data_IF_264544192075
#
_entry.id   IF_264544192075
#
_cell.length_a   1.000
_cell.length_b   1.000
_cell.length_c   1.000
_cell.angle_alpha   90.00
_cell.angle_beta   90.00
_cell.angle_gamma   90.00
#
_symmetry.space_group_name_H-M   'P 1'
#
loop_
_entity.id
_entity.type
_entity.pdbx_description
1 polymer ?
#
# COMPACT_ATOMS: atom_id res chain seq x y z
N UNK A 1 -10.13 -5.12 3.09
CA UNK A 1 -9.59 -6.76 2.83
C UNK A 1 -8.91 -7.22 4.34
N UNK A 2 -8.49 -8.48 4.52
CA UNK A 2 -7.59 -9.13 5.76
C UNK A 2 -6.43 -9.30 5.17
N UNK A 3 -5.79 -9.20 6.60
CA UNK A 3 -4.28 -9.81 6.18
C UNK A 3 -4.15 -11.30 5.56
N UNK A 4 -4.76 -12.13 5.61
CA UNK A 4 -4.31 -13.02 4.53
C UNK A 4 -4.75 -12.96 3.61
N UNK A 5 -5.52 -12.53 2.98
CA UNK A 5 -5.60 -12.08 1.65
C UNK A 5 -4.65 -11.15 0.77
N UNK A 6 -4.25 -9.96 1.82
CA UNK A 6 -2.99 -9.23 1.65
C UNK A 6 -1.19 -10.15 1.02
N UNK A 7 -1.24 -10.99 2.05
CA UNK A 7 0.09 -11.66 1.88
C UNK A 7 0.27 -12.82 0.59
N UNK A 8 -1.64 -12.89 0.26
CA UNK A 8 -1.74 -13.54 -1.08
C UNK A 8 -1.50 -12.93 -2.54
N UNK A 9 -1.64 -11.94 -2.42
CA UNK A 9 -1.09 -10.48 -3.24
C UNK A 9 -0.14 -9.82 -3.59
N UNK A 10 0.61 -9.94 -2.18
CA UNK A 10 2.26 -9.68 -2.36
C UNK A 10 3.03 -10.24 -2.43
N UNK A 11 2.89 -11.58 -2.03
CA UNK A 11 3.67 -12.97 -2.28
C UNK A 11 3.72 -13.05 -3.58
N UNK A 12 3.49 -12.92 -4.65
CA UNK A 12 3.56 -12.77 -6.30
C UNK A 12 4.11 -11.75 -7.18
N UNK A 13 4.21 -10.39 -6.67
CA UNK A 13 4.43 -9.54 -6.95
C UNK A 13 5.03 -8.74 -6.42
N UNK A 14 6.03 -7.81 -7.03
CA UNK A 14 6.90 -6.22 -6.57
C UNK A 14 6.32 -5.39 -5.91
N UNK A 15 6.93 -5.50 -4.54
CA UNK A 15 6.16 -5.02 -3.64
C UNK A 15 6.67 -3.53 -2.89
N UNK A 16 6.15 -2.40 -2.90
CA UNK A 16 6.86 -1.03 -1.97
C UNK A 16 6.32 -0.97 -0.77
N UNK A 17 6.69 -0.09 -0.04
CA UNK A 17 6.27 0.61 1.20
C UNK A 17 6.70 1.68 1.62
N UNK A 18 5.88 2.85 1.93
CA UNK A 18 5.43 3.60 2.23
C UNK A 18 4.90 5.10 1.47
N UNK A 19 4.89 6.23 2.03
CA UNK A 19 4.08 6.74 0.54
C UNK A 19 5.20 7.35 -0.18
N UNK A 20 6.60 7.73 0.12
CA UNK A 20 7.34 8.50 -0.96
C UNK A 20 7.29 7.18 -2.09
N UNK A 21 7.68 6.01 -1.78
CA UNK A 21 8.31 4.86 -2.72
C UNK A 21 7.24 4.38 -3.67
N UNK A 22 5.47 4.53 -2.92
CA UNK A 22 4.27 4.30 -3.29
C UNK A 22 4.15 5.43 -4.97
N UNK A 23 4.38 6.79 -4.01
CA UNK A 23 4.21 7.98 -4.67
C UNK A 23 5.08 7.89 -6.46
N UNK A 24 6.13 7.01 -6.01
CA UNK A 24 7.88 6.98 -7.05
C UNK A 24 7.11 5.49 -8.38
N UNK A 25 6.51 4.99 -7.36
CA UNK A 25 5.86 3.62 -8.18
C UNK A 25 4.57 4.32 -9.29
N UNK A 26 4.05 5.22 -8.89
CA UNK A 26 2.70 5.51 -9.55
C UNK A 26 3.02 6.35 -10.59
N UNK A 27 4.06 7.66 -9.86
CA UNK A 27 4.70 8.87 -11.25
C UNK A 27 5.27 7.84 -12.00
N UNK A 28 5.93 6.50 -12.18
CA UNK A 28 6.76 5.52 -12.80
C UNK A 28 5.59 4.60 -13.77
N UNK A 29 4.17 4.63 -13.84
CA UNK A 29 2.86 3.89 -14.14
C UNK A 29 3.45 2.47 -13.88
N UNK A 30 4.41 2.12 -12.65
CA UNK A 30 4.65 1.05 -12.14
C UNK A 30 3.61 0.24 -10.98
N UNK A 31 2.68 1.02 -10.62
CA UNK A 31 1.73 0.84 -9.44
C UNK A 31 0.79 0.34 -10.03
N UNK A 32 0.14 -0.93 -9.84
CA UNK A 32 -1.11 -1.89 -10.13
C UNK A 32 -2.69 -1.24 -9.03
N UNK A 33 -1.17 -1.50 -7.60
CA UNK A 33 -2.74 -1.27 -6.21
C UNK A 33 -2.04 -0.67 -5.41
N UNK A 34 -2.80 0.16 -4.67
CA UNK A 34 -2.16 0.70 -3.11
C UNK A 34 -3.28 -0.02 -2.08
N UNK A 35 -2.48 -0.53 -1.01
CA UNK A 35 -3.53 -0.96 0.22
C UNK A 35 -2.66 0.42 1.34
N UNK A 36 -4.11 0.47 2.19
CA UNK A 36 -4.08 1.42 3.08
C UNK A 36 -4.37 0.53 4.51
N UNK A 37 -3.68 1.04 5.57
CA UNK A 37 -3.87 0.86 6.82
C UNK A 37 -5.34 1.51 7.57
N UNK A 38 -5.97 0.66 7.99
CA UNK A 38 -7.42 1.70 8.77
C UNK A 38 -6.58 2.85 9.56
N UNK A 39 -5.87 2.72 9.92
CA UNK A 39 -5.15 3.78 11.76
C UNK A 39 -4.36 4.57 10.45
N UNK A 40 -4.27 5.07 9.14
CA UNK A 40 -3.74 5.91 8.19
C UNK A 40 -3.99 7.78 8.91
N UNK A 41 -3.17 8.57 9.28
CA UNK A 41 -3.40 9.83 9.08
C UNK A 41 -3.90 10.48 7.99
N UNK A 42 -5.22 10.65 8.56
CA UNK A 42 -5.72 11.53 7.09
C UNK A 42 -4.96 12.38 6.30
N UNK A 43 -4.01 13.44 6.76
CA UNK A 43 -3.06 14.03 5.73
C UNK A 43 -2.52 12.71 4.32
N UNK A 44 -1.71 12.04 5.44
CA UNK A 44 -1.16 10.46 4.72
C UNK A 44 -1.99 10.41 3.28
N UNK A 45 -3.74 9.80 4.08
CA UNK A 45 -4.70 9.16 3.10
C UNK A 45 -5.12 10.21 2.20
N UNK A 46 -5.08 11.44 1.71
CA UNK A 46 -5.51 12.64 1.13
C UNK A 46 -4.41 13.18 0.54
N UNK A 47 -2.86 12.59 1.13
CA UNK A 47 -2.33 12.74 -0.15
C UNK A 47 -1.98 11.60 -1.27
N UNK A 48 -2.04 10.48 -0.95
CA UNK A 48 -1.93 9.46 -1.80
C UNK A 48 -3.56 9.12 -2.61
N UNK A 49 -4.57 9.44 -1.90
CA UNK A 49 -5.92 9.76 -2.78
C UNK A 49 -5.42 10.37 -3.97
N UNK A 50 -5.09 11.59 -4.11
CA UNK A 50 -4.92 12.54 -4.83
C UNK A 50 -3.89 12.24 -5.88
N UNK A 51 -2.93 11.45 -5.44
CA UNK A 51 -2.23 10.71 -6.85
C UNK A 51 -2.68 9.48 -7.45
N UNK A 52 -3.28 8.83 -6.43
CA UNK A 52 -4.22 7.68 -7.15
C UNK A 52 -5.40 7.83 -7.63
N UNK A 53 -6.31 9.19 -7.49
CA UNK A 53 -7.09 9.31 -8.31
C UNK A 53 -6.54 10.13 -9.81
N UNK A 54 -5.67 10.49 -9.87
CA UNK A 54 -4.92 10.98 -11.15
C UNK A 54 -4.74 10.05 -11.95
N UNK A 55 -3.76 8.96 -11.66
CA UNK A 55 -3.47 7.33 -12.07
C UNK A 55 -4.43 6.39 -12.47
N UNK A 56 -5.25 7.18 -11.94
CA UNK A 56 -6.78 5.71 -11.83
C UNK A 56 -6.27 4.49 -11.16
N UNK A 57 -5.38 4.50 -10.36
CA UNK A 57 -5.30 3.11 -9.09
C UNK A 57 -6.13 3.17 -8.19
N UNK A 58 -6.28 1.55 -8.04
CA UNK A 58 -7.37 0.92 -7.39
C UNK A 58 -6.59 1.33 -5.76
N UNK A 59 -7.09 1.84 -4.81
CA UNK A 59 -6.70 1.97 -3.12
C UNK A 59 -7.48 1.03 -2.61
N UNK A 60 -7.08 -0.09 -1.41
CA UNK A 60 -7.53 -0.70 -1.03
C UNK A 60 -7.40 -0.72 0.64
N UNK A 61 -8.09 -0.69 1.51
CA UNK A 61 -8.40 -0.17 2.89
C UNK A 61 -7.97 -1.70 3.28
N UNK A 62 -7.18 -1.76 4.30
CA UNK A 62 -6.98 -3.69 4.94
C UNK A 62 -7.41 -3.10 6.67
N UNK A 63 -7.76 -4.02 6.93
CA UNK A 63 -8.73 -3.73 8.18
C UNK A 63 -8.00 -4.05 9.56
N UNK A 64 -6.48 -3.93 9.48
CA UNK A 64 -5.60 -4.09 10.68
C UNK A 64 -4.78 -2.92 10.85
N UNK A 65 -4.03 -3.12 12.08
CA UNK A 65 -3.11 -2.29 12.86
C UNK A 65 -1.98 -2.63 11.81
N UNK A 66 -1.17 -1.05 11.33
CA UNK A 66 0.36 -0.58 10.84
C UNK A 66 0.98 -2.62 11.47
N UNK A 67 1.29 -2.23 12.58
CA UNK A 67 2.29 -3.36 13.06
C UNK A 67 1.84 -5.01 12.84
N UNK A 68 0.75 -4.81 12.48
CA UNK A 68 -0.17 -6.88 12.35
C UNK A 68 0.26 -6.51 10.60
N UNK A 69 0.25 -5.56 9.83
CA UNK A 69 0.69 -5.63 8.65
C UNK A 69 1.99 -5.74 7.92
N UNK A 70 3.17 -5.29 9.35
CA UNK A 70 4.54 -5.19 9.12
C UNK A 70 4.30 -7.03 9.80
N UNK A 71 4.33 -7.31 10.70
CA UNK A 71 4.67 -8.83 10.68
C UNK A 71 4.16 -9.38 10.02
N UNK A 72 2.66 -9.21 9.17
CA UNK A 72 2.19 -9.93 7.80
C UNK A 72 3.63 -9.89 6.63
N UNK A 73 4.09 -8.81 6.42
CA UNK A 73 4.86 -8.60 5.43
C UNK A 73 6.43 -9.03 5.94
N UNK A 74 6.35 -9.29 6.99
CA UNK A 74 7.83 -9.83 7.57
C UNK A 74 8.96 -8.58 7.68
N UNK A 75 8.35 -7.18 8.15
CA UNK A 75 9.27 -6.28 7.99
C UNK A 75 9.13 -5.91 9.64
N UNK A 76 10.53 -5.46 10.14
CA UNK A 76 10.51 -4.81 11.63
C UNK A 76 10.23 -3.46 11.50
N UNK A 77 9.81 -2.65 10.11
CA UNK A 77 8.89 -1.04 10.58
C UNK A 77 7.63 -1.44 10.47
N UNK A 78 6.40 -0.45 11.16
CA UNK A 78 5.50 0.16 10.28
C UNK A 78 4.80 0.24 9.62
N UNK A 79 4.42 -0.52 8.01
CA UNK A 79 3.45 -0.78 7.31
C UNK A 79 2.40 0.09 7.67
N UNK A 80 2.06 1.39 7.08
CA UNK A 80 0.73 2.29 6.56
C UNK A 80 0.13 1.89 5.47
N UNK A 81 1.61 2.24 4.43
CA UNK A 81 1.02 1.67 2.61
C UNK A 81 1.74 1.24 2.06
N UNK A 82 1.46 0.31 1.25
CA UNK A 82 1.58 -0.57 0.23
C UNK A 82 1.44 -0.41 -1.04
N UNK A 83 2.26 -0.33 -1.76
CA UNK A 83 2.37 -0.12 -3.40
C UNK A 83 2.67 -1.56 -4.06
N UNK A 84 1.62 -2.12 -4.41
CA UNK A 84 1.87 -3.32 -5.60
C UNK A 84 1.86 -2.91 -6.43
N UNK A 85 3.65 -3.31 -7.45
CA UNK A 85 3.76 -2.99 -8.62
C UNK A 85 3.52 -4.17 -9.51
N UNK A 86 3.51 -3.90 -10.70
CA UNK A 86 3.12 -4.33 -11.87
C UNK A 86 4.32 -5.06 -12.19
N UNK A 87 3.79 -6.86 -12.82
CA UNK A 87 5.48 -7.51 -13.29
C UNK A 87 5.65 -6.69 -14.46
#
# INVERSE_FOLDING_TARGET
MNIIELKKELKESKTSYGIRESVRAIKKGKAEKIFISKNLPKEKEEEIENYCKVSKIPIVKIDASPEQIAEACKEEFNINIICKQKK
#
